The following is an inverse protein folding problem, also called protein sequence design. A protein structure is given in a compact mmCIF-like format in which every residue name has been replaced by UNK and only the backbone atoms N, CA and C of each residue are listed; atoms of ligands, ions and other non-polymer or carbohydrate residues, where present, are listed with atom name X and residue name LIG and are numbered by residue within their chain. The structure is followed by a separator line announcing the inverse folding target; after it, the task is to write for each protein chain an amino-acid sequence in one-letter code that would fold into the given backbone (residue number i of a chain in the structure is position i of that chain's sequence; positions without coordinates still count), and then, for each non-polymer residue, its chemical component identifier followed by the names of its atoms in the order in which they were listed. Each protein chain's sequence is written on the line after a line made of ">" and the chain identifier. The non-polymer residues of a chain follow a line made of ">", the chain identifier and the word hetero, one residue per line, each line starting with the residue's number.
data_IF_395438269891
#
_entry.id   IF_395438269891
#
_cell.length_a   1.000
_cell.length_b   1.000
_cell.length_c   1.000
_cell.angle_alpha   90.00
_cell.angle_beta   90.00
_cell.angle_gamma   90.00
#
_symmetry.space_group_name_H-M   'P 1'
#
loop_
_entity.id
_entity.type
_entity.pdbx_description
1 polymer ?
#
# COMPACT_ATOMS: atom_id res chain seq x y z
N UNK A 1 6.83 -17.70 -42.43
CA UNK A 1 7.02 -16.68 -41.09
C UNK A 1 8.62 -16.28 -40.48
N UNK A 2 9.34 -15.25 -40.82
CA UNK A 2 10.52 -15.63 -41.36
C UNK A 2 11.46 -15.34 -40.22
N UNK A 3 12.40 -15.98 -40.01
CA UNK A 3 13.17 -16.51 -39.21
C UNK A 3 13.85 -15.62 -38.35
N UNK A 4 14.15 -14.38 -39.27
CA UNK A 4 14.42 -13.36 -38.04
C UNK A 4 13.15 -12.33 -37.32
N UNK A 5 12.01 -12.84 -38.12
CA UNK A 5 10.68 -12.23 -37.25
C UNK A 5 10.99 -13.36 -35.43
N UNK A 6 10.80 -14.11 -36.10
CA UNK A 6 11.00 -15.10 -34.79
C UNK A 6 12.19 -14.85 -33.73
N UNK A 7 13.04 -14.34 -33.85
CA UNK A 7 14.36 -14.11 -32.82
C UNK A 7 13.80 -12.91 -32.59
N UNK A 8 13.33 -12.17 -33.04
CA UNK A 8 13.38 -10.48 -32.62
C UNK A 8 11.84 -10.79 -31.62
N UNK A 9 10.97 -11.67 -31.91
CA UNK A 9 9.90 -12.00 -30.74
C UNK A 9 10.32 -12.70 -29.41
N UNK A 10 11.38 -13.75 -30.18
CA UNK A 10 11.91 -14.09 -28.70
C UNK A 10 12.74 -13.53 -28.04
N UNK A 11 13.40 -12.44 -28.19
CA UNK A 11 14.32 -11.37 -27.42
C UNK A 11 13.32 -10.60 -26.91
N UNK A 12 12.37 -10.41 -27.31
CA UNK A 12 11.62 -9.18 -27.04
C UNK A 12 10.66 -9.87 -25.65
N UNK A 13 10.04 -11.41 -25.50
CA UNK A 13 9.77 -12.04 -24.89
C UNK A 13 10.45 -12.29 -23.74
N UNK A 14 11.69 -11.96 -23.99
CA UNK A 14 12.75 -12.46 -22.63
C UNK A 14 12.94 -11.08 -22.07
N UNK A 15 12.99 -10.52 -22.74
CA UNK A 15 12.97 -8.80 -22.18
C UNK A 15 12.33 -8.43 -21.39
N UNK A 16 11.00 -8.89 -21.41
CA UNK A 16 9.31 -8.97 -20.29
C UNK A 16 9.29 -9.76 -19.00
N UNK A 17 10.32 -10.85 -19.16
CA UNK A 17 10.42 -11.70 -17.93
C UNK A 17 10.76 -11.12 -16.60
N UNK A 18 10.27 -10.70 -16.19
CA UNK A 18 10.85 -9.75 -14.86
C UNK A 18 9.90 -10.72 -13.67
N UNK A 19 11.42 -11.37 -12.76
CA UNK A 19 11.15 -12.26 -11.16
C UNK A 19 10.90 -11.52 -10.90
N UNK A 20 9.67 -10.98 -10.24
CA UNK A 20 9.21 -10.37 -8.90
C UNK A 20 9.63 -12.19 -7.83
N UNK A 21 10.11 -11.51 -6.44
CA UNK A 21 10.04 -12.82 -5.11
C UNK A 21 8.55 -12.88 -4.48
N UNK A 22 7.65 -13.83 -4.51
CA UNK A 22 6.63 -14.18 -3.76
C UNK A 22 6.94 -13.61 -2.46
N UNK A 23 5.61 -12.92 -2.23
CA UNK A 23 5.59 -12.70 -0.52
C UNK A 23 6.08 -13.84 0.45
N UNK A 24 5.90 -14.86 0.19
CA UNK A 24 6.08 -15.71 1.15
C UNK A 24 7.45 -15.76 1.12
N UNK A 25 8.47 -15.80 0.10
CA UNK A 25 9.80 -15.66 0.12
C UNK A 25 10.02 -14.54 0.48
N UNK A 26 9.98 -13.53 0.25
CA UNK A 26 9.86 -11.83 1.32
C UNK A 26 10.02 -12.17 2.75
N UNK A 27 8.64 -12.66 3.11
CA UNK A 27 8.70 -12.73 4.98
C UNK A 27 9.60 -13.83 5.38
N UNK A 28 9.88 -14.73 4.48
CA UNK A 28 10.23 -15.78 5.14
C UNK A 28 12.09 -15.10 5.60
N UNK A 29 12.54 -14.80 4.35
CA UNK A 29 13.80 -14.06 4.63
C UNK A 29 13.94 -12.66 5.73
N UNK A 30 12.90 -12.07 5.60
CA UNK A 30 12.63 -11.10 6.88
C UNK A 30 12.93 -11.95 8.46
N UNK A 31 12.27 -12.93 8.51
CA UNK A 31 12.09 -13.68 9.80
C UNK A 31 13.41 -14.22 10.33
N UNK A 32 14.27 -14.63 8.94
CA UNK A 32 15.58 -15.03 9.08
C UNK A 32 16.54 -14.08 9.75
N UNK A 33 16.74 -12.79 8.86
CA UNK A 33 17.63 -11.91 9.58
C UNK A 33 16.30 -10.46 9.40
N UNK A 34 16.43 -10.21 11.06
CA UNK A 34 15.63 -8.84 11.08
C UNK A 34 16.61 -7.81 11.25
N UNK A 35 17.79 -7.78 11.08
CA UNK A 35 18.18 -6.79 10.29
C UNK A 35 17.84 -6.04 9.01
N UNK A 36 17.81 -6.89 7.99
CA UNK A 36 17.38 -6.94 6.66
C UNK A 36 15.88 -6.23 6.53
N UNK A 37 15.36 -5.81 7.63
CA UNK A 37 13.98 -4.60 7.48
C UNK A 37 12.67 -5.31 8.39
N UNK A 38 11.60 -4.87 8.36
CA UNK A 38 10.53 -4.89 9.11
C UNK A 38 9.35 -5.12 8.74
N UNK A 39 8.40 -6.26 9.30
CA UNK A 39 6.82 -6.42 8.60
C UNK A 39 6.41 -6.73 10.04
N UNK A 40 5.33 -5.46 10.16
CA UNK A 40 3.87 -5.44 10.66
C UNK A 40 2.77 -7.08 11.15
N UNK A 41 2.92 -7.47 11.71
CA UNK A 41 2.00 -8.76 11.67
C UNK A 41 0.87 -7.74 11.85
N UNK A 42 -0.26 -8.66 11.76
CA UNK A 42 -1.91 -8.26 12.41
C UNK A 42 -2.57 -7.60 11.68
N UNK A 43 -1.94 -6.68 10.57
CA UNK A 43 -2.80 -5.26 9.93
C UNK A 43 -3.55 -6.78 8.90
N UNK A 44 -5.08 -6.18 8.91
CA UNK A 44 -6.33 -6.86 8.43
C UNK A 44 -6.17 -6.37 6.99
N UNK A 45 -6.00 -7.21 6.03
CA UNK A 45 -6.49 -6.82 4.52
C UNK A 45 -7.63 -6.93 4.40
N UNK A 46 -8.45 -5.65 3.87
CA UNK A 46 -9.71 -5.80 3.21
C UNK A 46 -9.63 -5.66 1.74
N UNK A 47 -9.99 -6.71 1.06
CA UNK A 47 -10.06 -7.04 -0.33
C UNK A 47 -10.99 -5.55 -0.93
N UNK A 48 -10.67 -4.96 -1.79
CA UNK A 48 -11.36 -3.42 -2.32
C UNK A 48 -11.93 -3.67 -3.92
N UNK A 49 -12.69 -3.20 -3.90
CA UNK A 49 -13.53 -2.74 -5.11
C UNK A 49 -12.74 -1.43 -5.48
N UNK A 50 -13.27 -0.81 -7.29
CA UNK A 50 -12.48 0.25 -7.55
C UNK A 50 -13.15 1.32 -6.90
N UNK A 51 -11.81 2.59 -6.49
CA UNK A 51 -12.26 3.44 -5.86
C UNK A 51 -12.31 3.85 -4.32
N UNK A 52 -11.81 2.35 -3.77
CA UNK A 52 -12.04 2.03 -2.37
C UNK A 52 -10.95 1.81 -1.86
N UNK A 53 -9.54 2.10 -2.36
CA UNK A 53 -8.96 2.07 -1.93
C UNK A 53 -8.77 2.60 -0.51
N UNK A 54 -8.96 3.86 -0.32
CA UNK A 54 -9.23 4.91 1.05
C UNK A 54 -9.51 4.06 1.84
N UNK A 55 -11.31 3.75 1.77
CA UNK A 55 -11.40 3.28 2.78
C UNK A 55 -10.91 1.67 3.39
N UNK A 56 -10.83 1.09 2.64
CA UNK A 56 -9.87 -0.32 2.97
C UNK A 56 -8.50 0.07 3.65
N UNK A 57 -7.90 1.25 2.95
CA UNK A 57 -6.68 1.57 4.07
C UNK A 57 -6.83 2.15 5.54
N UNK A 58 -7.66 2.33 5.44
CA UNK A 58 -8.28 3.04 6.52
C UNK A 58 -9.08 2.15 7.68
N UNK A 59 -9.52 1.26 7.18
CA UNK A 59 -10.52 0.09 7.82
C UNK A 59 -9.09 -0.76 8.38
N UNK A 60 -8.66 -1.06 7.31
CA UNK A 60 -6.93 -1.96 7.77
C UNK A 60 -6.31 -1.51 8.90
N UNK A 61 -6.10 -0.05 8.73
CA UNK A 61 -5.68 0.62 10.06
C UNK A 61 -6.08 0.44 11.05
N UNK A 62 -7.51 1.24 11.33
CA UNK A 62 -8.08 1.33 12.25
C UNK A 62 -8.32 -0.42 13.03
N UNK A 63 -8.62 -1.03 12.38
CA UNK A 63 -9.00 -2.40 12.82
C UNK A 63 -7.25 -2.84 13.31
N UNK A 64 -6.46 -2.59 12.90
CA UNK A 64 -4.89 -2.82 13.91
C UNK A 64 -5.10 -2.87 15.01
N UNK A 65 -5.25 -1.41 14.89
CA UNK A 65 -5.40 -0.25 16.73
C UNK A 65 -6.83 -0.86 17.17
N UNK A 66 -7.65 -1.78 17.30
CA UNK A 66 -8.33 -2.08 17.74
C UNK A 66 -9.99 -2.10 17.39
N UNK A 67 -10.42 -1.21 16.31
CA UNK A 67 -11.44 -0.21 15.94
C UNK A 67 -12.34 -1.72 15.64
N UNK A 68 -13.53 -1.76 16.20
CA UNK A 68 -14.57 -2.92 15.40
C UNK A 68 -15.26 -2.43 14.57
N UNK A 69 -14.83 -1.37 13.70
CA UNK A 69 -15.54 -1.25 12.41
C UNK A 69 -15.22 -2.20 11.03
N UNK A 70 -16.62 -1.98 10.36
CA UNK A 70 -17.00 -2.58 9.06
C UNK A 70 -16.57 -2.17 8.14
N UNK A 71 -15.50 -2.57 7.10
CA UNK A 71 -15.59 -1.59 5.72
C UNK A 71 -16.91 -1.14 5.01
N UNK A 72 -17.75 -1.32 4.92
CA UNK A 72 -18.95 -0.89 4.63
C UNK A 72 -19.16 0.67 5.40
N UNK A 73 -18.87 0.10 6.71
CA UNK A 73 -19.16 1.49 7.66
C UNK A 73 -18.34 2.60 7.21
N UNK A 74 -16.81 1.92 7.21
CA UNK A 74 -16.16 3.65 6.56
C UNK A 74 -16.12 3.68 4.95
N UNK A 75 -16.43 2.78 4.67
CA UNK A 75 -16.81 3.13 2.89
C UNK A 75 -17.57 3.97 2.80
N UNK A 76 -19.11 3.88 3.50
CA UNK A 76 -20.17 4.61 3.72
C UNK A 76 -19.77 6.33 4.15
N UNK A 77 -18.87 6.12 4.80
CA UNK A 77 -18.54 7.92 5.32
C UNK A 77 -17.71 8.65 4.70
N UNK A 78 -16.61 8.05 3.95
CA UNK A 78 -15.44 8.39 3.42
C UNK A 78 -15.74 8.37 1.59
N UNK A 79 -16.40 7.47 1.72
CA UNK A 79 -16.39 7.74 0.04
C UNK A 79 -16.88 8.92 -0.99
N UNK A 80 -16.81 9.40 -1.88
CA UNK A 80 -17.31 10.30 -2.42
C UNK A 80 -17.96 10.16 -4.11
N UNK A 81 -18.57 9.95 -4.58
CA UNK A 81 -18.76 9.39 -5.53
C UNK A 81 -18.82 10.40 -6.57
N UNK A 82 -18.29 11.95 -6.81
CA UNK A 82 -17.95 12.71 -7.42
C UNK A 82 -16.91 13.06 -7.59
N UNK A 83 -16.21 12.72 -6.46
CA UNK A 83 -14.75 12.21 -6.92
C UNK A 83 -14.24 11.19 -7.20
N UNK A 84 -14.75 10.14 -6.96
CA UNK A 84 -15.10 8.59 -7.09
C UNK A 84 -13.69 8.01 -6.69
N UNK A 85 -13.62 8.06 -5.88
CA UNK A 85 -13.03 8.09 -4.62
C UNK A 85 -12.84 8.62 -2.74
N UNK A 86 -11.50 8.80 -2.18
CA UNK A 86 -11.63 9.23 -0.84
C UNK A 86 -10.69 10.13 -0.58
N UNK A 87 -10.64 11.65 -0.04
CA UNK A 87 -9.36 12.75 -0.03
C UNK A 87 -9.36 12.25 1.49
N UNK A 88 -7.60 12.84 1.47
CA UNK A 88 -7.15 12.57 2.94
C UNK A 88 -7.53 12.74 4.02
N UNK A 89 -8.00 13.85 4.03
CA UNK A 89 -8.94 14.96 5.13
C UNK A 89 -10.09 14.30 5.53
N UNK A 90 -10.42 13.65 4.75
CA UNK A 90 -11.93 12.54 4.89
C UNK A 90 -11.51 11.60 6.02
N UNK A 91 -10.19 11.11 5.39
CA UNK A 91 -10.01 9.68 6.24
C UNK A 91 -9.20 10.11 7.59
N UNK A 92 -8.31 11.14 7.93
CA UNK A 92 -8.07 11.91 8.85
C UNK A 92 -9.13 12.38 9.67
N UNK A 93 -10.00 13.05 9.23
CA UNK A 93 -11.63 13.50 10.11
C UNK A 93 -12.01 12.23 11.02
N UNK A 94 -12.62 11.34 9.54
CA UNK A 94 -13.27 9.80 10.81
C UNK A 94 -12.83 9.24 11.40
N UNK A 95 -11.41 8.80 10.99
CA UNK A 95 -10.04 8.48 12.22
C UNK A 95 -10.09 9.15 13.65
N UNK A 96 -10.33 10.24 13.67
CA UNK A 96 -10.27 11.38 14.70
C UNK A 96 -11.32 11.54 15.60
N UNK A 97 -12.60 11.57 14.73
CA UNK A 97 -13.97 11.61 15.01
C UNK A 97 -14.08 10.23 16.33
N UNK A 98 -13.40 9.01 15.78
CA UNK A 98 -13.58 7.76 16.93
C UNK A 98 -12.54 7.86 18.14
N UNK A 99 -11.92 8.75 18.15
CA UNK A 99 -10.62 9.33 19.07
C UNK A 99 -9.42 8.55 18.74
N UNK A 100 -8.59 8.15 17.71
CA UNK A 100 -7.75 7.82 16.97
C UNK A 100 -6.66 9.40 17.03
N UNK A 101 -5.60 10.01 17.29
CA UNK A 101 -4.56 10.34 16.81
C UNK A 101 -4.09 10.28 15.63
N UNK A 102 -4.48 11.14 14.59
CA UNK A 102 -4.33 11.22 13.18
C UNK A 102 -3.26 12.55 12.90
N UNK A 103 -2.46 12.20 12.05
CA UNK A 103 -1.41 13.53 11.17
C UNK A 103 -1.58 12.97 9.81
N UNK A 104 -1.73 14.20 9.06
CA UNK A 104 -1.68 13.66 7.41
C UNK A 104 -0.20 14.91 7.46
N UNK A 105 0.99 14.67 6.63
CA UNK A 105 1.96 15.34 6.46
C UNK A 105 2.63 14.50 5.49
N UNK A 106 4.36 15.08 4.76
CA UNK A 106 5.26 14.85 3.78
C UNK A 106 5.98 13.56 4.22
N UNK A 107 6.12 12.97 4.12
CA UNK A 107 6.95 11.74 4.36
C UNK A 107 8.20 11.52 3.20
N UNK A 108 9.22 10.61 3.35
CA UNK A 108 9.84 9.98 2.92
C UNK A 108 10.52 8.73 3.25
N UNK A 109 10.83 7.98 2.64
CA UNK A 109 11.53 6.97 2.39
C UNK A 109 12.20 6.42 4.13
N UNK A 110 13.01 7.24 4.71
CA UNK A 110 13.30 7.26 6.13
C UNK A 110 12.73 6.92 6.59
N UNK A 111 11.80 8.08 6.84
CA UNK A 111 10.39 8.27 7.53
C UNK A 111 9.09 7.41 7.76
N UNK A 112 9.14 6.77 6.61
CA UNK A 112 8.43 5.26 6.39
C UNK A 112 9.21 3.92 7.09
N UNK A 113 10.66 3.56 7.06
CA UNK A 113 11.53 2.99 7.64
C UNK A 113 11.57 2.87 8.94
N UNK A 114 11.49 4.17 9.73
CA UNK A 114 11.33 4.32 10.75
C UNK A 114 10.28 3.87 11.26
N UNK A 115 9.27 4.57 11.13
CA UNK A 115 7.52 3.91 11.72
C UNK A 115 7.11 2.54 11.29
N UNK A 116 7.92 1.57 10.04
CA UNK A 116 7.49 0.53 10.15
C UNK A 116 7.98 -0.15 10.89
N UNK A 117 9.68 0.21 10.80
CA UNK A 117 10.58 -0.50 12.05
C UNK A 117 9.96 -0.18 13.86
N UNK A 118 9.07 0.37 14.05
CA UNK A 118 8.46 0.45 15.29
C UNK A 118 6.89 -0.24 15.46
N UNK A 119 6.70 -0.65 14.00
CA UNK A 119 5.39 -1.33 14.20
C UNK A 119 4.17 -0.26 14.09
N UNK A 120 4.34 0.58 13.15
CA UNK A 120 3.36 1.53 12.78
C UNK A 120 2.88 1.33 11.37
N UNK A 121 1.85 0.80 11.14
CA UNK A 121 1.49 0.35 9.82
C UNK A 121 0.81 2.47 9.59
N UNK A 122 1.07 2.88 7.84
CA UNK A 122 1.25 3.74 7.38
C UNK A 122 0.54 3.47 6.15
N UNK A 123 -0.78 4.88 6.10
CA UNK A 123 -1.62 5.00 4.93
C UNK A 123 -0.82 5.77 4.03
N UNK A 124 -0.67 5.14 2.94
CA UNK A 124 0.23 6.12 1.76
C UNK A 124 -0.91 6.57 1.13
N UNK A 125 -0.39 7.64 0.46
CA UNK A 125 -1.20 8.37 -0.60
C UNK A 125 -0.20 8.62 -1.58
N UNK A 126 -0.31 7.88 -2.96
CA UNK A 126 0.78 7.86 -4.08
C UNK A 126 -0.22 8.51 -5.08
N UNK A 127 1.18 9.03 -5.94
CA UNK A 127 0.31 9.05 -7.77
C UNK A 127 0.96 7.68 -8.57
N UNK A 128 0.31 6.93 -8.39
CA UNK A 128 0.00 5.96 -9.80
C UNK A 128 0.48 6.36 -11.42
N UNK A 129 0.01 7.77 -11.35
CA UNK A 129 0.38 8.80 -12.94
C UNK A 129 1.46 9.22 -13.05
N UNK A 130 1.22 10.18 -14.06
CA UNK A 130 2.17 11.05 -14.13
C UNK A 130 1.89 12.22 -13.79
N UNK A 131 3.05 13.15 -13.49
CA UNK A 131 2.80 14.55 -12.97
C UNK A 131 1.47 15.21 -13.74
N UNK A 132 1.40 15.47 -15.14
CA UNK A 132 0.66 15.62 -16.13
C UNK A 132 -1.01 15.21 -16.00
N UNK A 133 -0.74 13.97 -15.43
CA UNK A 133 -2.09 13.07 -15.39
C UNK A 133 -2.01 11.87 -14.35
N UNK A 134 -2.11 12.60 -13.24
CA UNK A 134 -2.28 11.54 -11.70
C UNK A 134 -2.69 10.70 -11.29
N UNK A 135 -3.04 9.82 -10.74
CA UNK A 135 -3.64 8.50 -10.83
C UNK A 135 -3.36 8.48 -9.17
N UNK A 136 -4.64 9.24 -8.24
CA UNK A 136 -4.38 9.07 -6.52
C UNK A 136 -4.57 7.32 -6.20
N UNK A 137 -3.70 6.96 -5.46
CA UNK A 137 -3.93 5.62 -4.66
C UNK A 137 -3.72 5.84 -3.18
N UNK A 138 -4.48 4.98 -2.59
CA UNK A 138 -4.01 4.82 -1.09
C UNK A 138 -3.37 3.02 -1.19
N UNK A 139 -2.83 2.93 -0.44
CA UNK A 139 -2.19 1.86 0.63
C UNK A 139 -1.43 1.44 1.73
N UNK A 140 -1.60 0.81 2.79
CA UNK A 140 -1.34 0.86 3.63
C UNK A 140 0.26 -0.28 3.66
N UNK A 141 1.49 0.24 4.04
CA UNK A 141 2.61 -0.13 4.27
C UNK A 141 2.73 -0.66 5.93
N UNK A 142 3.31 -2.10 5.45
CA UNK A 142 3.33 -2.83 6.71
C UNK A 142 4.67 -3.47 6.64
N UNK A 143 5.20 -2.86 5.85
CA UNK A 143 6.64 -4.12 6.01
C UNK A 143 7.79 -3.27 5.01
N UNK A 144 8.99 -3.65 5.31
CA UNK A 144 10.11 -2.83 4.23
C UNK A 144 11.12 -3.43 4.41
N UNK A 145 11.75 -4.11 3.22
CA UNK A 145 13.60 -4.79 3.35
C UNK A 145 14.56 -3.71 2.79
N UNK A 146 15.18 -3.66 3.36
CA UNK A 146 17.16 -2.90 3.53
C UNK A 146 17.67 -4.05 2.14
N UNK A 147 17.01 -5.10 1.99
CA UNK A 147 18.49 -6.01 1.06
C UNK A 147 17.99 -5.60 -0.12
N UNK A 148 16.73 -4.94 -0.57
CA UNK A 148 16.47 -4.52 -2.22
C UNK A 148 16.66 -3.05 -2.69
N UNK A 149 16.83 -2.30 -1.73
CA UNK A 149 17.21 -0.86 -2.41
C UNK A 149 16.25 -0.12 -3.11
N UNK A 150 14.94 -0.64 -3.34
CA UNK A 150 13.60 0.05 -3.82
C UNK A 150 12.59 -0.05 -3.06
#
# INVERSE_FOLDING_TARGET
>A
MSLSKAFFLSVLLLLISGCAPARDAVLASLRADPAAGAYIEGVPFFPQDEYLCGPAALAGVMAFYGAEESMDGVAGAVYNEKLRGTLPMDLLVYARDRGFETSYYKGGFKDLSERVGKGEPLILFLNLGYDIYPVGHYIVAVGISEKDGR
#
